data_IF_658530101865
#
_entry.id   IF_658530101865
#
_cell.length_a   1.000
_cell.length_b   1.000
_cell.length_c   1.000
_cell.angle_alpha   90.00
_cell.angle_beta   90.00
_cell.angle_gamma   90.00
#
_symmetry.space_group_name_H-M   'P 1'
#
loop_
_entity.id
_entity.type
_entity.pdbx_description
1 polymer ?
#
# COMPACT_ATOMS: atom_id res chain seq x y z
N UNK A 1 -1.52 9.21 10.36
CA UNK A 1 -1.10 9.83 11.60
C UNK A 1 -0.26 9.08 12.70
N UNK A 2 0.62 9.75 13.49
CA UNK A 2 0.84 9.53 14.52
C UNK A 2 1.17 9.42 16.05
N UNK A 3 1.31 9.17 17.17
CA UNK A 3 1.22 9.39 18.57
C UNK A 3 2.72 8.98 18.91
N UNK A 4 3.15 9.84 20.03
CA UNK A 4 4.80 9.88 20.43
C UNK A 4 4.35 8.33 21.28
N UNK A 5 3.84 7.35 20.97
CA UNK A 5 3.75 6.29 21.82
C UNK A 5 2.33 5.88 22.09
N UNK A 6 2.38 4.39 22.43
CA UNK A 6 0.53 4.42 22.98
C UNK A 6 0.19 5.19 24.08
N UNK A 7 -0.93 5.84 23.17
CA UNK A 7 -1.75 7.22 24.20
C UNK A 7 -2.78 6.50 25.25
N UNK A 8 -1.94 6.69 26.82
CA UNK A 8 -3.19 6.38 27.85
C UNK A 8 -4.15 7.05 28.28
N UNK A 9 -4.35 8.32 27.31
CA UNK A 9 -5.35 9.30 27.57
C UNK A 9 -5.52 9.92 26.52
N UNK A 10 -6.65 10.69 25.67
CA UNK A 10 -6.71 11.56 24.98
C UNK A 10 -5.92 12.36 23.96
N UNK A 11 -5.27 12.22 22.88
CA UNK A 11 -4.35 13.33 22.62
C UNK A 11 -4.63 13.28 20.92
N UNK A 12 -4.07 15.07 20.58
CA UNK A 12 -4.21 15.03 19.09
C UNK A 12 -3.24 14.16 18.24
N UNK A 13 -3.76 13.44 17.19
CA UNK A 13 -3.05 12.85 16.51
C UNK A 13 -1.98 13.87 15.60
N UNK A 14 -0.18 13.76 15.06
CA UNK A 14 0.13 14.50 14.37
C UNK A 14 0.15 13.84 12.53
N UNK A 15 0.04 14.43 12.03
CA UNK A 15 0.38 14.21 10.39
C UNK A 15 1.78 13.59 10.52
N UNK A 16 1.83 12.12 9.90
CA UNK A 16 3.06 11.51 9.99
C UNK A 16 3.58 11.16 8.89
N UNK A 17 2.56 10.48 7.45
CA UNK A 17 3.13 10.73 6.79
C UNK A 17 1.76 11.12 5.48
N UNK A 18 2.01 12.29 4.50
CA UNK A 18 1.14 13.04 3.65
C UNK A 18 0.72 12.36 1.89
N UNK A 19 -0.11 12.04 1.50
CA UNK A 19 -0.55 11.23 0.58
C UNK A 19 -1.02 12.42 -0.29
N UNK A 20 -0.95 13.63 0.11
CA UNK A 20 -2.29 14.68 -0.53
C UNK A 20 -0.95 14.81 -1.82
N UNK A 21 -1.66 15.40 -3.38
CA UNK A 21 -0.42 15.60 -4.23
C UNK A 21 0.23 14.31 -5.05
N UNK A 22 0.05 13.35 -4.57
CA UNK A 22 0.53 12.46 -5.19
C UNK A 22 -0.37 11.53 -6.55
N UNK A 23 -1.12 12.39 -6.79
CA UNK A 23 -2.45 12.32 -8.00
C UNK A 23 -3.19 13.01 -8.06
N UNK A 24 -4.38 12.97 -8.82
CA UNK A 24 -5.09 13.80 -8.85
C UNK A 24 -6.60 13.57 -7.96
N UNK A 25 -7.23 14.49 -7.42
CA UNK A 25 -8.52 13.90 -7.01
C UNK A 25 -8.06 13.62 -5.53
N UNK A 26 -8.99 13.22 -4.63
CA UNK A 26 -8.92 12.86 -2.95
C UNK A 26 -8.02 12.17 -2.95
N UNK A 27 -7.16 11.66 -2.18
CA UNK A 27 -5.89 10.78 -1.63
C UNK A 27 -7.23 9.47 -1.25
N UNK A 28 -7.09 8.16 -1.35
CA UNK A 28 -7.75 6.85 -0.24
C UNK A 28 -7.31 6.14 -0.11
N UNK A 29 -5.87 6.67 0.72
CA UNK A 29 -5.13 5.47 1.74
C UNK A 29 -5.59 4.53 2.36
N UNK A 30 -5.77 3.22 2.53
CA UNK A 30 -6.36 2.16 2.68
C UNK A 30 -5.46 1.08 3.47
N UNK A 31 -4.46 1.01 2.76
CA UNK A 31 -3.05 -0.14 3.73
C UNK A 31 -1.68 0.84 3.76
N UNK A 32 -1.27 0.56 4.74
CA UNK A 32 0.21 0.82 4.54
C UNK A 32 1.12 -0.12 4.88
N UNK A 33 2.52 -0.20 4.75
CA UNK A 33 4.04 -1.01 5.27
C UNK A 33 4.78 -0.05 5.06
N UNK A 34 5.74 -0.40 6.27
CA UNK A 34 6.67 0.25 6.39
C UNK A 34 8.08 -0.55 6.90
N UNK A 35 9.52 -0.45 6.22
CA UNK A 35 10.27 -1.27 6.00
C UNK A 35 10.97 -1.22 7.86
N UNK A 36 11.55 -2.20 8.17
CA UNK A 36 11.90 -2.29 9.52
C UNK A 36 13.26 -1.02 10.27
N UNK A 37 13.76 -0.31 9.16
CA UNK A 37 14.61 1.12 9.31
C UNK A 37 13.93 2.11 9.54
N UNK A 38 12.52 2.08 8.78
CA UNK A 38 11.22 3.08 8.92
C UNK A 38 11.97 4.60 7.91
N UNK A 39 12.49 4.20 6.84
CA UNK A 39 12.92 4.55 6.03
C UNK A 39 12.50 4.80 4.61
N UNK A 40 11.53 3.46 4.20
CA UNK A 40 10.31 3.28 3.36
C UNK A 40 9.24 2.90 3.63
N UNK A 41 8.41 3.58 2.84
CA UNK A 41 7.04 3.53 3.30
C UNK A 41 6.34 2.89 1.72
N UNK A 42 5.30 2.41 2.09
CA UNK A 42 4.30 1.56 0.82
C UNK A 42 2.64 2.11 1.49
N UNK A 43 2.21 2.70 0.67
CA UNK A 43 0.63 2.92 1.09
C UNK A 43 0.15 2.49 -0.27
N UNK A 44 -0.89 1.35 0.16
CA UNK A 44 -1.74 1.25 -0.71
C UNK A 44 -3.20 2.35 -0.96
N UNK A 45 -3.23 2.81 -2.14
CA UNK A 45 -4.17 3.70 -2.63
C UNK A 45 -5.27 3.29 -3.45
N UNK A 46 -6.39 3.59 -2.97
CA UNK A 46 -7.65 2.97 -3.84
C UNK A 46 -8.16 4.04 -5.10
N UNK A 47 -7.75 4.95 -5.33
CA UNK A 47 -8.05 5.81 -6.50
C UNK A 47 -7.78 4.95 -7.70
N UNK A 48 -8.58 5.30 -8.92
CA UNK A 48 -8.41 4.94 -10.18
C UNK A 48 -6.83 4.60 -10.45
N UNK A 49 -5.78 3.81 -11.20
CA UNK A 49 -4.79 3.82 -11.60
C UNK A 49 -4.65 5.51 -12.47
N UNK A 50 -5.61 6.11 -13.25
CA UNK A 50 -5.54 7.16 -13.91
C UNK A 50 -5.56 8.48 -12.52
N UNK A 51 -6.07 7.96 -11.41
CA UNK A 51 -5.70 9.61 -10.58
C UNK A 51 -4.63 9.17 -9.18
N UNK A 52 -3.76 8.35 -9.61
CA UNK A 52 -2.70 8.04 -8.52
C UNK A 52 -2.62 7.01 -8.04
N UNK A 53 -3.95 6.11 -8.03
CA UNK A 53 -3.98 5.05 -7.25
C UNK A 53 -3.11 3.58 -7.61
N UNK A 54 -2.83 2.88 -6.48
CA UNK A 54 -2.34 1.61 -6.46
C UNK A 54 -1.43 1.57 -4.97
N UNK A 55 -0.02 1.23 -5.69
CA UNK A 55 0.89 1.14 -3.88
C UNK A 55 1.81 2.33 -4.32
N UNK A 56 1.55 3.35 -3.56
CA UNK A 56 2.25 4.86 -3.44
C UNK A 56 4.13 4.35 -2.72
N UNK A 57 4.92 4.77 -3.16
CA UNK A 57 6.38 4.45 -2.40
C UNK A 57 6.46 5.84 -1.80
N UNK A 58 6.95 5.87 -0.84
CA UNK A 58 7.90 7.40 -0.08
C UNK A 58 9.37 6.67 0.78
N UNK A 59 9.91 7.82 0.78
CA UNK A 59 11.47 7.40 1.05
C UNK A 59 11.37 8.71 2.30
N UNK A 60 11.97 8.56 3.54
CA UNK A 60 12.35 9.23 3.98
C UNK A 60 13.85 10.04 3.83
N UNK A 61 13.86 11.26 4.24
CA UNK A 61 14.99 11.99 3.81
C UNK A 61 15.76 12.31 5.13
N UNK A 62 15.12 12.29 6.01
CA UNK A 62 15.96 12.96 7.17
C UNK A 62 15.27 14.04 8.47
N UNK A 63 14.46 14.22 6.90
CA UNK A 63 13.13 15.42 7.80
C UNK A 63 12.13 15.21 7.32
N UNK A 64 11.39 14.48 6.64
CA UNK A 64 9.79 14.33 6.15
C UNK A 64 9.83 13.15 4.97
N UNK A 65 8.78 12.44 4.95
CA UNK A 65 8.83 11.40 3.83
C UNK A 65 8.49 12.56 2.90
N UNK A 66 8.83 11.79 1.76
CA UNK A 66 8.62 12.44 0.11
C UNK A 66 8.16 11.29 -0.71
N UNK A 67 7.15 11.83 -1.39
CA UNK A 67 6.89 11.14 -2.60
C UNK A 67 7.92 9.95 -3.76
N UNK A 68 7.55 9.34 -4.02
CA UNK A 68 9.20 8.62 -5.02
C UNK A 68 8.21 8.75 -6.49
N UNK A 69 7.25 7.27 -6.53
CA UNK A 69 6.41 7.10 -7.21
C UNK A 69 5.35 5.96 -6.92
N UNK A 70 4.35 5.81 -7.57
CA UNK A 70 3.23 4.88 -7.75
C UNK A 70 3.47 3.41 -8.42
N UNK A 71 3.68 2.38 -7.56
CA UNK A 71 3.47 1.28 -8.83
C UNK A 71 1.91 0.77 -9.26
N UNK A 72 1.27 1.49 -10.66
CA UNK A 72 0.36 1.49 -10.95
C UNK A 72 -0.31 -0.26 -10.94
N UNK A 73 -1.57 -0.32 -10.76
CA UNK A 73 -2.28 -1.59 -10.75
C UNK A 73 -3.21 -1.75 -11.86
N UNK A 74 -2.19 -2.15 -13.21
CA UNK A 74 -3.26 -1.98 -14.36
C UNK A 74 -4.34 -3.25 -14.75
N UNK A 75 -4.10 -4.14 -14.05
CA UNK A 75 -5.05 -5.17 -14.37
C UNK A 75 -6.34 -5.53 -14.43
N UNK A 76 -6.71 -3.70 -13.74
CA UNK A 76 -8.18 -3.97 -13.48
C UNK A 76 -8.16 -2.07 -13.74
N UNK A 77 -9.13 -1.95 -14.71
CA UNK A 77 -9.59 -0.56 -14.89
C UNK A 77 -10.34 0.62 -13.97
N UNK A 78 -11.05 -0.16 -13.03
CA UNK A 78 -11.55 0.67 -12.21
C UNK A 78 -11.58 0.26 -10.52
N UNK A 79 -10.77 -0.82 -10.33
CA UNK A 79 -10.46 -0.73 -8.85
C UNK A 79 -8.77 -1.30 -8.39
N UNK A 80 -8.31 -0.86 -7.85
CA UNK A 80 -6.95 -0.35 -7.10
C UNK A 80 -7.14 -1.50 -5.71
N UNK A 81 -5.48 -1.25 -5.40
CA UNK A 81 -5.26 -2.39 -3.98
C UNK A 81 -5.99 -1.66 -2.93
N UNK A 82 -5.96 -2.49 -1.75
CA UNK A 82 -6.90 -2.38 -1.05
C UNK A 82 -5.98 -2.39 0.23
N UNK A 83 -5.42 -4.06 0.88
CA UNK A 83 -4.78 -3.83 2.26
C UNK A 83 -3.57 -4.44 1.14
N UNK A 84 -2.38 -3.89 2.41
CA UNK A 84 -0.74 -4.20 1.74
C UNK A 84 -0.35 -5.11 3.16
N UNK A 85 0.26 -5.93 2.79
CA UNK A 85 1.85 -6.37 3.29
C UNK A 85 2.96 -6.82 2.72
N UNK A 86 4.22 -6.73 3.23
CA UNK A 86 5.30 -6.41 2.60
C UNK A 86 6.65 -6.95 3.06
N UNK A 87 7.10 -7.83 2.10
CA UNK A 87 8.76 -8.42 2.73
C UNK A 87 9.82 -7.52 2.32
N UNK A 88 10.51 -6.91 3.19
CA UNK A 88 11.67 -6.63 2.80
C UNK A 88 13.00 -7.47 3.46
N UNK A 89 12.90 -8.57 3.70
CA UNK A 89 14.16 -9.73 3.69
C UNK A 89 15.01 -9.74 2.20
N UNK A 90 14.48 -9.37 1.14
CA UNK A 90 15.01 -9.25 -0.09
C UNK A 90 16.10 -8.11 -0.68
N UNK A 91 16.94 -8.18 -1.92
CA UNK A 91 17.53 -6.97 -2.35
C UNK A 91 16.73 -6.11 -2.77
N UNK A 92 15.08 -6.34 -3.11
CA UNK A 92 13.84 -5.53 -3.57
C UNK A 92 13.20 -6.14 -2.62
N UNK A 93 11.94 -5.29 -2.31
CA UNK A 93 11.11 -5.04 -1.04
C UNK A 93 9.59 -6.00 -2.53
N UNK A 94 9.39 -7.23 -1.59
CA UNK A 94 8.10 -7.83 -2.51
C UNK A 94 6.60 -7.23 -2.01
N UNK A 95 5.91 -6.75 -2.49
CA UNK A 95 4.67 -6.18 -1.98
C UNK A 95 3.22 -6.76 -2.38
N UNK A 96 2.55 -7.51 -1.47
CA UNK A 96 1.45 -8.35 -1.24
C UNK A 96 0.26 -7.67 -0.78
N UNK A 97 -0.86 -7.62 -1.93
CA UNK A 97 -2.11 -6.92 -1.74
C UNK A 97 -3.57 -7.37 -2.16
N UNK A 98 -4.31 -7.28 -1.57
CA UNK A 98 -5.81 -7.47 -1.95
C UNK A 98 -6.05 -6.38 -2.71
N UNK A 99 -7.26 -6.69 -3.54
CA UNK A 99 -7.53 -5.72 -4.72
C UNK A 99 -9.41 -5.24 -4.55
N UNK A 100 -9.66 -4.21 -4.64
CA UNK A 100 -10.39 -3.28 -4.05
C UNK A 100 -11.90 -3.67 -4.55
N UNK A 101 -12.24 -5.16 -5.98
CA UNK A 101 -13.47 -5.43 -6.68
C UNK A 101 -14.22 -6.06 -4.85
N UNK A 102 -15.33 -6.00 -5.28
CA UNK A 102 -16.40 -6.04 -3.96
C UNK A 102 -16.80 -7.96 -4.24
N UNK A 103 -16.31 -8.49 -5.02
CA UNK A 103 -16.83 -9.86 -5.28
C UNK A 103 -15.02 -10.05 -6.48
N UNK A 104 -15.16 -11.68 -6.23
CA UNK A 104 -13.89 -11.94 -7.30
C UNK A 104 -12.47 -10.98 -7.27
N UNK A 105 -12.41 -10.38 -5.99
CA UNK A 105 -10.98 -9.87 -6.51
C UNK A 105 -9.58 -10.78 -6.11
N UNK A 106 -8.60 -10.15 -6.07
CA UNK A 106 -7.64 -10.64 -6.20
C UNK A 106 -6.87 -10.59 -5.00
N UNK A 107 -5.55 -11.68 -5.11
CA UNK A 107 -4.72 -11.15 -4.36
C UNK A 107 -3.58 -11.38 -5.24
N UNK A 108 -2.51 -10.45 -4.75
CA UNK A 108 -1.55 -9.37 -6.19
C UNK A 108 -0.12 -9.71 -5.64
N UNK A 109 0.74 -9.66 -6.19
CA UNK A 109 1.90 -9.36 -5.98
C UNK A 109 2.80 -8.55 -6.80
N UNK A 110 3.69 -7.77 -6.16
CA UNK A 110 4.88 -6.99 -7.35
C UNK A 110 6.32 -6.94 -6.68
N UNK A 111 7.12 -7.36 -7.23
CA UNK A 111 8.63 -6.71 -6.56
C UNK A 111 9.23 -5.06 -6.93
N UNK A 112 9.27 -4.87 -6.60
CA UNK A 112 9.68 -3.07 -6.47
C UNK A 112 11.25 -3.04 -6.91
N UNK A 113 11.40 -2.68 -8.04
CA UNK A 113 12.00 -2.45 -8.81
C UNK A 113 12.46 -1.22 -9.45
N UNK A 114 10.98 -0.43 -9.29
CA UNK A 114 10.56 1.18 -9.56
C UNK A 114 9.54 1.16 -10.02
N UNK A 115 9.32 2.53 -10.63
CA UNK A 115 7.69 2.47 -11.05
C UNK A 115 7.28 1.34 -12.16
N UNK A 116 7.70 1.14 -12.77
CA UNK A 116 7.68 0.11 -13.79
C UNK A 116 7.47 -1.12 -13.85
N UNK A 117 7.49 -1.92 -12.46
CA UNK A 117 7.39 -3.13 -11.71
C UNK A 117 5.79 -3.39 -12.09
N UNK A 118 5.62 -4.91 -12.62
CA UNK A 118 4.41 -5.03 -12.74
C UNK A 118 3.87 -6.12 -11.96
N UNK A 119 2.35 -6.31 -11.57
CA UNK A 119 1.73 -7.25 -10.76
C UNK A 119 1.89 -8.14 -11.36
N UNK A 120 1.53 -9.25 -10.77
CA UNK A 120 1.22 -10.63 -10.94
C UNK A 120 -0.23 -11.01 -9.76
N UNK A 121 -0.98 -11.47 -10.25
CA UNK A 121 -2.14 -12.20 -10.05
C UNK A 121 -1.99 -13.78 -8.97
N UNK A 122 -1.24 -13.35 -7.98
CA UNK A 122 -1.55 -15.01 -7.03
C UNK A 122 -3.07 -15.88 -6.82
N UNK A 123 -4.10 -15.18 -6.73
CA UNK A 123 -5.07 -15.86 -6.44
C UNK A 123 -6.38 -15.15 -6.79
N UNK A 124 -7.05 -15.72 -7.19
CA UNK A 124 -8.75 -14.99 -7.44
C UNK A 124 -9.71 -15.47 -6.85
N UNK A 125 -10.88 -14.61 -5.71
CA UNK A 125 -11.60 -15.21 -5.06
C UNK A 125 -13.41 -15.79 -5.26
N UNK A 126 -13.71 -16.77 -5.19
CA UNK A 126 -14.72 -17.19 -5.75
C UNK A 126 -15.91 -15.93 -6.11
N UNK A 127 -16.84 -16.37 -7.03
CA UNK A 127 -17.69 -15.16 -7.83
C UNK A 127 -18.81 -15.20 -6.20
N UNK A 128 -18.89 -13.76 -5.76
CA UNK A 128 -19.75 -13.63 -4.26
C UNK A 128 -19.24 -13.43 -3.02
N UNK A 129 -17.94 -13.78 -3.34
CA UNK A 129 -16.71 -14.24 -1.98
C UNK A 129 -15.47 -12.58 -2.49
N UNK A 130 -14.86 -11.97 -1.40
CA UNK A 130 -13.72 -11.40 -1.51
C UNK A 130 -12.75 -11.53 -0.44
N UNK A 131 -11.77 -11.53 -0.92
CA UNK A 131 -10.43 -11.04 0.49
C UNK A 131 -10.69 -9.74 0.62
N UNK A 132 -10.10 -9.37 2.11
CA UNK A 132 -10.36 -8.96 2.86
C UNK A 132 -9.20 -8.32 3.36
N UNK A 133 -8.22 -9.01 3.75
CA UNK A 133 -6.86 -8.75 4.23
C UNK A 133 -5.77 -9.45 3.90
N UNK A 134 -4.83 -8.75 4.36
CA UNK A 134 -3.20 -9.91 4.16
C UNK A 134 -2.67 -9.39 5.15
N UNK A 135 -2.01 -10.71 5.49
CA UNK A 135 -0.75 -10.97 6.37
C UNK A 135 0.06 -11.73 6.79
N UNK A 136 1.47 -11.58 6.46
CA UNK A 136 2.39 -12.73 7.01
C UNK A 136 1.80 -13.45 8.47
N UNK A 137 2.17 -14.58 8.35
CA UNK A 137 1.88 -15.61 9.43
C UNK A 137 2.76 -14.75 10.35
N UNK A 138 2.51 -14.74 11.61
CA UNK A 138 3.44 -14.99 12.74
C UNK A 138 4.75 -15.61 12.71
N UNK A 139 5.59 -15.51 12.81
CA UNK A 139 6.98 -16.64 13.00
C UNK A 139 7.26 -16.91 14.63
N UNK A 140 7.56 -17.96 14.66
CA UNK A 140 7.66 -18.54 16.10
C UNK A 140 8.67 -17.61 16.45
#
# INVERSE_FOLDING_TARGET
MAFAGAPTSASTPSLFLNTAGTGTGTASPVGFAFNPAMTVAYIADNRSSSSGGGIQRFNWNGAGWVYAYTLAYTLSSSKQVWELAADFSGASPVLYATTGESSANNVVCVTDTGSASAFTILATAPTGDAFRGIAFAPTP
#
